data_IF_842420156660
#
_entry.id   IF_842420156660
#
_cell.length_a   1.000
_cell.length_b   1.000
_cell.length_c   1.000
_cell.angle_alpha   90.00
_cell.angle_beta   90.00
_cell.angle_gamma   90.00
#
_symmetry.space_group_name_H-M   'P 1'
#
loop_
_entity.id
_entity.type
_entity.pdbx_description
1 polymer ?
#
# COMPACT_ATOMS: atom_id res chain seq x y z
N UNK A 1 -33.44 6.69 -10.14
CA UNK A 1 -33.64 6.65 -8.82
C UNK A 1 -32.08 6.27 -8.36
N UNK A 2 -31.35 7.27 -7.76
CA UNK A 2 -30.08 6.81 -6.83
C UNK A 2 -30.18 5.81 -5.46
N UNK A 3 -29.90 4.82 -5.64
CA UNK A 3 -30.11 4.00 -4.57
C UNK A 3 -29.58 4.69 -3.39
N UNK A 4 -30.21 5.44 -2.66
CA UNK A 4 -29.50 5.75 -1.07
C UNK A 4 -28.79 4.72 -0.39
N UNK A 5 -27.30 4.64 -0.34
CA UNK A 5 -26.42 4.22 0.38
C UNK A 5 -27.09 3.74 1.68
N UNK A 6 -27.91 2.69 2.17
CA UNK A 6 -28.14 2.91 3.54
C UNK A 6 -26.84 2.15 4.84
N UNK A 7 -25.91 2.49 4.19
CA UNK A 7 -24.62 2.93 4.98
C UNK A 7 -23.65 4.18 4.37
N UNK A 8 -24.13 5.14 4.36
CA UNK A 8 -22.96 6.35 4.34
C UNK A 8 -21.59 5.86 5.36
N UNK A 9 -20.52 5.97 4.76
CA UNK A 9 -19.39 6.08 6.04
C UNK A 9 -19.36 7.14 6.49
N UNK A 10 -19.22 7.30 8.09
CA UNK A 10 -19.47 8.08 9.01
C UNK A 10 -18.34 9.36 8.90
N UNK A 11 -17.35 8.95 7.59
CA UNK A 11 -16.05 10.23 7.27
C UNK A 11 -16.23 9.98 5.73
N UNK A 12 -16.42 10.79 4.77
CA UNK A 12 -16.16 11.26 3.27
C UNK A 12 -14.63 11.14 3.10
N UNK A 13 -14.17 9.62 2.81
CA UNK A 13 -13.02 9.78 2.68
C UNK A 13 -12.36 10.81 1.48
N UNK A 14 -11.48 11.36 1.76
CA UNK A 14 -10.88 11.86 0.54
C UNK A 14 -9.65 12.11 0.89
N UNK A 15 -8.87 12.27 -0.42
CA UNK A 15 -7.13 11.71 -0.64
C UNK A 15 -6.59 13.43 0.29
N UNK A 16 -5.38 13.27 0.32
CA UNK A 16 -4.61 14.07 1.04
C UNK A 16 -4.67 14.86 0.68
N UNK A 17 -4.64 16.15 0.70
CA UNK A 17 -4.39 17.44 0.10
C UNK A 17 -2.93 17.88 -0.19
N UNK A 18 -1.94 17.32 0.87
CA UNK A 18 -0.93 17.54 1.14
C UNK A 18 -0.06 16.32 1.49
N UNK A 19 1.46 16.32 0.94
CA UNK A 19 2.13 15.17 1.42
C UNK A 19 2.88 15.37 2.73
N UNK A 20 2.82 14.34 3.80
CA UNK A 20 2.93 15.12 4.61
C UNK A 20 4.43 14.76 4.97
N UNK A 21 5.81 15.00 5.54
CA UNK A 21 6.62 15.02 6.08
C UNK A 21 6.76 13.88 7.34
N UNK A 22 7.56 12.35 6.92
CA UNK A 22 6.90 11.32 7.79
C UNK A 22 8.38 11.24 8.19
N UNK A 23 9.35 11.79 8.30
CA UNK A 23 11.26 11.41 8.20
C UNK A 23 11.66 11.68 9.68
N UNK A 24 10.45 12.22 11.02
CA UNK A 24 10.43 11.96 11.98
C UNK A 24 9.92 10.87 13.19
N UNK A 25 9.41 9.95 12.08
CA UNK A 25 8.26 8.82 12.05
C UNK A 25 9.53 7.58 12.26
N UNK A 26 9.60 6.77 13.47
CA UNK A 26 10.19 5.16 13.23
C UNK A 26 9.76 4.42 12.82
N UNK A 27 8.58 4.44 12.78
CA UNK A 27 8.14 3.05 11.99
C UNK A 27 6.96 3.40 10.29
N UNK A 28 6.59 3.39 9.66
CA UNK A 28 5.64 3.50 8.73
C UNK A 28 4.86 1.99 7.94
N UNK A 29 3.70 1.98 8.43
CA UNK A 29 3.40 1.44 7.25
C UNK A 29 2.46 1.28 6.04
N UNK A 30 3.04 0.47 5.46
CA UNK A 30 2.94 0.77 3.98
C UNK A 30 1.75 -0.67 3.06
N UNK A 31 1.13 -0.58 2.60
CA UNK A 31 0.19 -1.02 2.10
C UNK A 31 -0.72 -0.97 0.87
N UNK A 32 -0.17 -1.74 -0.45
CA UNK A 32 -0.71 -1.27 -2.03
C UNK A 32 -1.34 -1.77 -2.12
N UNK A 33 -2.48 -1.21 -2.89
CA UNK A 33 -3.66 -2.03 -4.07
C UNK A 33 -3.16 -1.54 -5.52
N UNK A 34 -3.30 -3.28 -6.17
CA UNK A 34 -2.65 -3.59 -7.51
C UNK A 34 -4.15 -4.19 -8.19
N UNK A 35 -3.77 -3.44 -9.22
CA UNK A 35 -4.65 -4.71 -10.69
C UNK A 35 -3.30 -5.39 -10.98
N UNK A 36 -3.90 -7.09 -10.42
CA UNK A 36 -3.13 -8.06 -10.89
C UNK A 36 -3.87 -9.20 -11.43
N UNK A 37 -3.95 -8.96 -12.44
CA UNK A 37 -5.51 -10.26 -13.05
C UNK A 37 -4.64 -11.42 -13.59
N UNK A 38 -3.23 -11.64 -13.63
CA UNK A 38 -2.60 -13.31 -13.84
C UNK A 38 -1.94 -13.94 -12.72
N UNK A 39 -2.30 -12.84 -11.24
CA UNK A 39 -1.46 -13.09 -10.29
C UNK A 39 -1.82 -14.73 -9.87
N UNK A 40 -3.10 -15.27 -10.19
CA UNK A 40 -2.98 -16.88 -9.75
C UNK A 40 -2.92 -17.82 -10.71
N UNK A 41 -2.52 -17.64 -11.88
CA UNK A 41 -2.16 -17.79 -12.84
C UNK A 41 -0.70 -18.26 -13.67
N UNK A 42 -0.39 -16.90 -13.51
CA UNK A 42 1.13 -16.35 -14.28
C UNK A 42 2.24 -16.14 -13.18
N UNK A 43 1.64 -15.43 -11.26
CA UNK A 43 2.20 -15.63 -10.82
C UNK A 43 2.03 -13.59 -10.81
N UNK A 44 2.79 -12.80 -9.41
CA UNK A 44 2.91 -11.85 -9.63
C UNK A 44 2.94 -10.62 -10.95
N UNK A 45 2.31 -9.78 -11.26
CA UNK A 45 2.13 -8.56 -12.28
C UNK A 45 3.20 -8.16 -11.85
N UNK A 46 3.91 -7.86 -10.88
CA UNK A 46 5.06 -7.44 -10.67
C UNK A 46 6.30 -7.61 -11.37
N UNK A 47 6.09 -8.93 -11.96
CA UNK A 47 7.41 -9.68 -12.50
C UNK A 47 6.70 -10.08 -13.98
N UNK A 48 5.78 -10.44 -13.90
CA UNK A 48 5.05 -10.74 -15.20
C UNK A 48 4.87 -9.42 -16.13
N UNK A 49 4.70 -8.58 -15.87
CA UNK A 49 4.24 -6.85 -16.18
C UNK A 49 3.03 -6.79 -16.79
N UNK A 50 2.01 -7.27 -16.16
CA UNK A 50 0.90 -7.38 -16.14
C UNK A 50 0.40 -7.04 -15.22
N UNK A 51 -0.33 -6.04 -14.99
CA UNK A 51 -0.81 -5.25 -14.16
C UNK A 51 -0.20 -3.81 -13.64
N UNK A 52 -0.69 -3.42 -12.60
CA UNK A 52 -0.22 -2.06 -11.91
C UNK A 52 -0.52 -1.78 -10.84
N UNK A 53 -0.10 -0.70 -10.09
CA UNK A 53 0.00 -0.32 -8.85
C UNK A 53 -1.40 0.80 -8.81
N UNK A 54 -2.92 0.61 -8.01
CA UNK A 54 -3.73 1.72 -8.47
C UNK A 54 -3.69 2.59 -6.98
N UNK A 55 -3.24 2.14 -6.03
CA UNK A 55 -3.46 2.77 -4.45
C UNK A 55 -2.51 2.53 -3.95
N UNK A 56 -2.03 3.64 -2.99
CA UNK A 56 -0.80 3.24 -2.15
C UNK A 56 -1.68 3.63 -0.27
N UNK A 57 -2.10 3.05 0.58
CA UNK A 57 -1.97 3.59 1.82
C UNK A 57 -0.82 3.56 2.58
N UNK A 58 -0.83 4.73 3.07
CA UNK A 58 0.14 4.94 4.06
C UNK A 58 -0.31 5.03 5.62
N UNK A 59 0.62 5.10 6.36
CA UNK A 59 -0.02 5.18 8.43
C UNK A 59 1.44 5.35 8.69
N UNK A 60 1.23 6.24 9.70
CA UNK A 60 2.37 6.23 11.05
C UNK A 60 1.52 6.46 12.22
N UNK A 61 2.10 6.57 13.44
CA UNK A 61 1.61 6.72 14.48
C UNK A 61 0.62 8.30 14.61
N UNK A 62 -1.00 8.52 14.48
CA UNK A 62 -1.27 9.62 14.33
C UNK A 62 -1.75 10.50 13.08
N UNK A 63 -1.57 9.57 12.27
CA UNK A 63 -1.78 9.60 10.64
C UNK A 63 -1.81 8.60 9.31
N UNK A 64 -2.88 8.68 8.68
CA UNK A 64 -2.99 7.96 8.19
C UNK A 64 -3.58 8.76 6.25
N UNK A 65 -3.23 8.10 5.84
CA UNK A 65 -3.50 8.74 4.72
C UNK A 65 -3.70 7.19 3.35
N UNK A 66 -4.38 7.49 2.18
CA UNK A 66 -4.83 6.74 0.78
C UNK A 66 -4.27 7.59 -0.50
N UNK A 67 -3.31 7.08 -1.27
CA UNK A 67 -2.97 8.30 -2.23
C UNK A 67 -3.74 7.14 -3.46
N UNK A 68 -4.96 7.37 -4.18
CA UNK A 68 -5.14 6.49 -5.15
C UNK A 68 -4.48 7.01 -6.74
N UNK A 69 -4.06 6.56 -7.40
CA UNK A 69 -2.91 7.10 -8.66
C UNK A 69 -3.44 6.21 -10.33
N UNK A 70 -4.60 4.97 -9.98
CA UNK A 70 -5.02 4.48 -11.13
C UNK A 70 -6.14 3.69 -10.95
N UNK A 71 -6.89 3.87 -10.30
CA UNK A 71 -8.74 3.51 -10.08
C UNK A 71 -9.30 4.00 -11.46
N UNK A 72 -9.70 2.96 -11.87
CA UNK A 72 -10.85 2.88 -12.98
C UNK A 72 -12.32 4.24 -12.68
N UNK A 73 -12.23 3.99 -11.62
CA UNK A 73 -13.55 5.31 -11.53
C UNK A 73 -13.00 7.13 -11.10
N UNK A 74 -11.95 6.86 -11.16
CA UNK A 74 -11.52 8.47 -11.24
C UNK A 74 -10.90 8.81 -9.89
N UNK A 75 -11.06 10.20 -9.79
CA UNK A 75 -10.54 10.81 -8.34
C UNK A 75 -9.23 10.51 -7.77
N UNK A 76 -8.38 10.07 -9.09
CA UNK A 76 -7.30 10.05 -8.80
C UNK A 76 -5.94 10.94 -9.04
N UNK A 77 -5.07 10.81 -8.10
CA UNK A 77 -4.18 12.24 -7.93
C UNK A 77 -3.23 11.77 -8.56
N UNK A 78 -2.37 12.80 -9.15
CA UNK A 78 -0.90 13.02 -9.35
C UNK A 78 -0.53 11.84 -9.39
N UNK A 79 -0.10 10.93 -10.28
CA UNK A 79 0.80 9.84 -10.41
C UNK A 79 2.67 9.95 -9.97
N UNK A 80 2.42 10.91 -10.62
CA UNK A 80 4.10 11.14 -10.22
C UNK A 80 4.44 11.83 -8.95
N UNK A 81 3.63 12.92 -8.48
CA UNK A 81 3.87 13.68 -7.58
C UNK A 81 4.17 12.60 -6.39
N UNK A 82 3.01 11.68 -6.10
CA UNK A 82 2.31 10.16 -5.31
C UNK A 82 3.73 9.59 -5.12
N UNK A 83 4.53 9.52 -6.60
CA UNK A 83 5.60 8.27 -6.15
C UNK A 83 6.52 8.67 -5.74
N UNK A 84 7.04 10.29 -6.09
CA UNK A 84 8.13 10.74 -5.50
C UNK A 84 8.60 11.05 -3.98
N UNK A 85 6.90 11.15 -3.66
CA UNK A 85 6.94 11.61 -2.47
C UNK A 85 7.25 10.10 -1.59
N UNK A 86 6.28 8.63 -2.02
CA UNK A 86 6.73 7.70 -1.59
C UNK A 86 7.96 6.89 -1.64
N UNK A 87 8.75 7.89 -2.60
CA UNK A 87 10.12 7.13 -2.58
C UNK A 87 10.94 8.09 -1.84
N UNK A 88 10.70 8.94 -1.39
CA UNK A 88 11.13 9.85 -0.07
C UNK A 88 10.84 9.45 0.87
N UNK A 89 9.71 8.64 1.54
CA UNK A 89 9.35 8.50 2.82
C UNK A 89 9.94 6.80 2.70
N UNK A 90 10.14 6.04 1.72
CA UNK A 90 10.70 4.57 1.67
C UNK A 90 12.42 4.45 2.01
N UNK A 91 12.48 5.93 1.48
CA UNK A 91 14.57 6.25 1.27
C UNK A 91 15.07 6.29 2.97
N UNK A 92 13.85 6.29 3.86
CA UNK A 92 13.93 6.87 5.29
C UNK A 92 14.46 5.32 5.91
N UNK A 93 15.52 5.72 7.04
CA UNK A 93 16.13 4.82 8.15
C UNK A 93 14.96 4.02 9.17
N UNK A 94 13.68 4.62 8.94
CA UNK A 94 12.67 4.03 9.54
C UNK A 94 12.15 2.39 9.06
N UNK A 95 11.94 1.80 10.49
CA UNK A 95 11.20 0.56 10.09
C UNK A 95 9.91 0.63 8.90
N UNK A 96 9.67 0.26 7.87
CA UNK A 96 8.68 -0.28 7.10
C UNK A 96 7.93 -1.50 7.19
N UNK A 97 6.73 -1.34 7.61
CA UNK A 97 6.17 -2.10 7.98
C UNK A 97 4.58 -2.56 6.99
N UNK A 98 5.11 -3.61 6.76
CA UNK A 98 4.09 -4.86 5.50
C UNK A 98 3.27 -5.52 6.00
N UNK A 99 2.06 -6.35 4.88
CA UNK A 99 1.79 -7.46 4.72
C UNK A 99 1.57 -8.38 3.80
N UNK A 100 2.44 -9.40 3.64
CA UNK A 100 3.11 -9.74 2.81
C UNK A 100 4.01 -8.97 1.78
N UNK A 101 4.84 -8.94 2.64
CA UNK A 101 6.12 -7.47 2.22
C UNK A 101 7.10 -7.84 0.53
N UNK A 102 6.68 -9.05 0.87
CA UNK A 102 7.52 -9.62 -0.91
C UNK A 102 7.22 -8.99 -1.79
N UNK A 103 5.54 -9.32 -2.19
CA UNK A 103 4.56 -8.95 -2.44
C UNK A 103 4.79 -7.50 -3.16
N UNK A 104 4.49 -6.48 -2.37
CA UNK A 104 4.69 -5.21 -2.07
C UNK A 104 5.74 -4.53 -2.70
N UNK A 105 6.86 -5.24 -1.50
CA UNK A 105 8.33 -4.73 -2.33
C UNK A 105 9.12 -5.20 -3.96
N UNK A 106 8.29 -6.05 -4.53
CA UNK A 106 8.39 -6.57 -6.03
C UNK A 106 7.06 -5.27 -6.47
N UNK A 107 6.54 -5.01 -6.58
CA UNK A 107 5.88 -4.07 -7.05
C UNK A 107 6.54 -2.90 -7.21
N UNK A 108 6.95 -2.03 -5.94
CA UNK A 108 7.49 -0.98 -5.74
C UNK A 108 9.29 -0.85 -6.44
N UNK A 109 9.66 -2.08 -6.73
CA UNK A 109 10.92 -2.09 -7.48
C UNK A 109 10.57 -2.06 -8.63
N UNK A 110 9.51 -2.48 -8.91
CA UNK A 110 8.97 -2.33 -10.75
C UNK A 110 8.49 -1.16 -11.15
N UNK A 111 7.82 0.06 -10.08
CA UNK A 111 7.55 0.93 -10.34
C UNK A 111 9.15 2.09 -9.99
N UNK A 112 10.14 1.67 -10.06
CA UNK A 112 11.30 2.30 -9.49
C UNK A 112 11.75 2.75 -8.30
N UNK A 113 10.88 2.03 -7.07
CA UNK A 113 11.21 2.56 -5.57
C UNK A 113 11.74 1.49 -4.88
N UNK A 114 13.04 1.94 -4.42
CA UNK A 114 13.64 1.07 -3.33
C UNK A 114 13.27 1.25 -2.00
N UNK A 115 13.06 -0.01 -1.13
CA UNK A 115 12.75 0.45 0.31
C UNK A 115 13.96 0.10 1.20
N UNK A 116 14.60 1.12 2.13
CA UNK A 116 15.53 1.29 2.87
C UNK A 116 15.05 1.21 4.31
N UNK A 117 15.64 0.71 5.32
CA UNK A 117 15.52 0.77 6.18
C UNK A 117 15.58 -1.38 7.06
N UNK A 118 14.69 -1.11 8.30
CA UNK A 118 14.43 -2.67 8.66
C UNK A 118 12.84 -2.71 8.21
N UNK A 119 12.86 -3.77 7.79
CA UNK A 119 11.21 -4.97 7.03
C UNK A 119 10.77 -5.64 8.09
N UNK A 120 9.73 -5.18 8.49
CA UNK A 120 8.86 -6.06 9.02
C UNK A 120 7.37 -6.48 8.41
N UNK A 121 7.29 -7.98 8.33
CA UNK A 121 6.09 -8.63 7.45
C UNK A 121 5.36 -9.14 8.87
N UNK A 122 4.22 -8.60 8.74
CA UNK A 122 3.27 -9.66 9.97
C UNK A 122 2.34 -10.41 9.45
N UNK A 123 2.60 -10.72 8.26
CA UNK A 123 1.92 -11.92 7.42
C UNK A 123 3.03 -12.84 8.38
N UNK A 124 4.14 -12.84 8.63
CA UNK A 124 5.24 -13.60 8.71
C UNK A 124 4.90 -13.98 10.61
N UNK A 125 4.84 -12.55 11.01
CA UNK A 125 5.15 -12.65 12.30
C UNK A 125 3.79 -13.09 12.73
N UNK A 126 2.29 -13.17 12.22
CA UNK A 126 1.40 -13.83 12.62
C UNK A 126 1.51 -15.76 12.28
N UNK A 127 1.94 -15.95 11.25
CA UNK A 127 2.40 -17.25 11.29
C UNK A 127 3.45 -17.78 12.48
N UNK A 128 4.20 -17.12 12.89
CA UNK A 128 4.63 -17.52 14.26
C UNK A 128 3.97 -17.08 16.00
N UNK A 129 2.95 -16.66 15.86
CA UNK A 129 2.23 -16.81 16.61
C UNK A 129 1.38 -17.80 16.71
N UNK A 130 0.79 -18.01 15.64
CA UNK A 130 -0.22 -19.24 15.57
C UNK A 130 -0.16 -19.79 14.25
N UNK A 131 0.72 -20.70 13.95
CA UNK A 131 0.99 -21.54 12.96
C UNK A 131 -0.03 -22.30 12.53
N UNK A 132 -0.99 -22.79 13.22
CA UNK A 132 -2.34 -23.25 12.59
C UNK A 132 -3.11 -22.75 11.97
N UNK A 133 -3.15 -21.11 11.95
CA UNK A 133 -3.76 -20.78 10.74
C UNK A 133 -3.36 -20.67 9.45
N UNK A 134 -4.90 -20.80 8.97
CA UNK A 134 -4.67 -21.29 7.38
C UNK A 134 -4.60 -20.06 6.27
N UNK A 135 -4.73 -18.86 6.92
CA UNK A 135 -4.64 -17.77 6.60
C UNK A 135 -4.39 -16.78 7.37
N UNK A 136 -3.16 -15.91 6.39
CA UNK A 136 -2.42 -14.70 7.05
C UNK A 136 -2.99 -13.42 6.30
N UNK A 137 -4.13 -13.32 6.04
CA UNK A 137 -4.68 -11.79 5.44
C UNK A 137 -5.55 -10.97 6.09
N UNK A 138 -4.93 -9.75 6.07
CA UNK A 138 -5.63 -8.42 7.00
C UNK A 138 -7.30 -8.39 6.89
N UNK A 139 -8.19 -9.32 5.86
CA UNK A 139 -9.28 -9.71 5.95
C UNK A 139 -10.09 -10.26 7.01
#
# INVERSE_FOLDING_TARGET
MSQKLIFKPQTEWLPPEEFPNLSQHDEISIDLETKDPGLTKTGSGSVTKNGEVVGIAVAVEGWAGYFPIAHEGGGNMDKNMVLQWLKDVLNTTATKIFHNAMYDICWLRAIGINVKGKIVDTMIAAALVDENRLRYDLN
#
